data_IF_145036678482
#
_entry.id   IF_145036678482
#
_cell.length_a   1.000
_cell.length_b   1.000
_cell.length_c   1.000
_cell.angle_alpha   90.00
_cell.angle_beta   90.00
_cell.angle_gamma   90.00
#
_symmetry.space_group_name_H-M   'P 1'
#
loop_
_entity.id
_entity.type
_entity.pdbx_description
1 polymer ?
#
# COMPACT_ATOMS: atom_id res chain seq x y z
N UNK A 1 4.63 10.18 7.09
CA UNK A 1 4.88 8.26 6.92
C UNK A 1 5.58 8.18 5.61
N UNK A 2 6.59 8.07 5.02
CA UNK A 2 7.23 7.76 3.87
C UNK A 2 7.45 6.84 3.28
N UNK A 3 6.73 7.20 1.98
CA UNK A 3 7.45 5.23 0.78
C UNK A 3 8.97 5.76 0.76
N UNK A 4 9.26 4.28 1.02
CA UNK A 4 10.50 3.97 0.88
C UNK A 4 11.26 3.27 -0.86
N UNK A 5 10.24 2.91 -1.75
CA UNK A 5 10.33 2.61 -2.60
C UNK A 5 9.12 1.91 -3.46
N UNK A 6 8.97 1.70 -4.46
CA UNK A 6 8.00 1.17 -5.70
C UNK A 6 8.25 -0.38 -5.91
N UNK A 7 7.74 -1.37 -5.11
CA UNK A 7 7.96 -2.60 -5.43
C UNK A 7 7.15 -3.35 -6.36
N UNK A 8 6.04 -3.35 -6.86
CA UNK A 8 5.60 -3.63 -8.29
C UNK A 8 4.10 -3.15 -8.03
N UNK A 9 3.78 -3.80 -9.47
CA UNK A 9 2.24 -3.36 -9.58
C UNK A 9 1.87 -3.73 -10.46
N UNK A 10 0.07 -3.48 -10.76
CA UNK A 10 -0.49 -3.89 -11.59
C UNK A 10 -0.76 -2.49 -13.28
N UNK A 11 -0.14 -2.80 -14.03
CA UNK A 11 -0.19 -1.51 -14.94
C UNK A 11 -2.11 -0.81 -14.77
N UNK A 12 -2.14 0.39 -15.01
CA UNK A 12 -3.64 1.23 -14.74
C UNK A 12 -4.42 0.41 -13.66
N UNK A 13 -3.96 -0.26 -12.78
CA UNK A 13 -4.84 -0.74 -11.48
C UNK A 13 -4.17 -0.30 -10.08
N UNK A 14 -2.95 -1.05 -10.08
CA UNK A 14 -2.59 -0.84 -8.55
C UNK A 14 -1.10 -0.63 -8.26
N UNK A 15 -0.62 -0.33 -7.00
CA UNK A 15 0.96 -0.26 -7.16
C UNK A 15 1.24 -0.61 -5.13
N UNK A 16 2.33 -1.35 -5.19
CA UNK A 16 2.60 -1.85 -3.97
C UNK A 16 3.44 -1.17 -3.62
N UNK A 17 3.74 -0.25 -2.80
CA UNK A 17 4.93 0.36 -1.82
C UNK A 17 5.50 0.13 -0.94
N UNK A 18 6.41 0.09 -0.41
CA UNK A 18 7.16 -0.24 0.57
C UNK A 18 7.78 0.95 1.27
N UNK A 19 7.24 1.21 2.55
CA UNK A 19 7.29 2.18 3.40
C UNK A 19 8.42 2.44 4.40
N UNK A 20 9.01 3.68 4.39
CA UNK A 20 10.01 3.41 5.58
C UNK A 20 10.38 2.64 7.06
N UNK A 21 9.18 2.56 7.83
CA UNK A 21 8.46 1.90 8.74
C UNK A 21 8.75 0.48 8.74
N UNK A 22 8.94 0.02 7.11
CA UNK A 22 8.69 -1.58 6.89
C UNK A 22 7.59 -1.97 6.38
N UNK A 23 6.68 -1.40 6.54
CA UNK A 23 5.18 -1.85 5.79
C UNK A 23 5.12 -1.89 4.94
N UNK A 24 4.34 -2.60 3.69
CA UNK A 24 3.93 -2.74 2.36
C UNK A 24 2.79 -2.34 2.24
N UNK A 25 2.95 -1.54 1.49
CA UNK A 25 1.61 -1.15 1.00
C UNK A 25 0.66 -1.36 -0.24
N UNK A 26 -0.49 -1.91 -0.63
CA UNK A 26 -0.84 -2.23 -2.10
C UNK A 26 -1.94 -1.24 -1.99
N UNK A 27 -2.10 -0.38 -3.00
CA UNK A 27 -2.80 0.97 -3.46
C UNK A 27 -3.29 1.06 -4.73
N UNK A 28 -4.58 1.19 -4.91
CA UNK A 28 -5.44 1.20 -6.34
C UNK A 28 -5.68 2.58 -6.32
N UNK A 29 -5.53 2.65 -7.76
CA UNK A 29 -5.16 4.01 -8.51
C UNK A 29 -6.88 4.56 -7.80
N UNK A 30 -8.00 4.14 -7.55
CA UNK A 30 -9.25 4.63 -7.22
C UNK A 30 -8.70 4.99 -5.58
N UNK A 31 -9.43 5.42 -5.37
CA UNK A 31 -9.35 6.30 -3.57
C UNK A 31 -10.53 5.57 -3.30
N UNK A 32 -11.89 5.12 -3.85
CA UNK A 32 -12.87 4.06 -3.51
C UNK A 32 -12.22 2.94 -2.72
N UNK A 33 -11.31 1.97 -3.04
CA UNK A 33 -10.28 1.00 -3.02
C UNK A 33 -9.79 1.09 -1.70
N UNK A 34 -9.73 0.34 -1.02
CA UNK A 34 -9.04 0.32 0.26
C UNK A 34 -7.62 -0.13 0.32
N UNK A 35 -6.84 0.37 0.88
CA UNK A 35 -5.29 0.12 0.58
C UNK A 35 -4.90 -1.07 1.74
N UNK A 36 -4.34 -2.29 1.03
CA UNK A 36 -3.91 -3.41 2.24
C UNK A 36 -2.78 -3.28 2.11
N UNK A 37 -2.92 -4.06 3.43
CA UNK A 37 -1.28 -3.37 4.19
C UNK A 37 -0.62 -4.76 4.87
N UNK A 38 0.68 -4.97 4.40
CA UNK A 38 1.25 -6.49 5.24
C UNK A 38 3.05 -6.07 5.31
N UNK A 39 3.18 -6.84 6.55
CA UNK A 39 4.77 -6.69 6.80
C UNK A 39 5.21 -7.50 5.83
N UNK A 40 5.13 -8.36 4.96
CA UNK A 40 5.31 -9.06 4.10
C UNK A 40 4.92 -9.03 2.35
N UNK A 41 6.08 -8.89 1.39
CA UNK A 41 5.58 -7.99 0.32
C UNK A 41 4.86 -9.12 -0.38
N UNK A 42 5.49 -10.33 -0.04
CA UNK A 42 4.59 -11.70 -0.93
C UNK A 42 3.40 -11.86 -0.66
N UNK A 43 2.96 -11.67 -0.16
CA UNK A 43 1.20 -11.54 0.84
C UNK A 43 0.43 -10.98 -1.05
N UNK A 44 1.20 -10.00 -1.49
CA UNK A 44 0.84 -9.87 -2.47
C UNK A 44 1.46 -10.31 -3.57
N UNK A 45 2.52 -10.75 -4.03
CA UNK A 45 3.12 -10.65 -5.53
C UNK A 45 2.68 -12.39 -5.28
N UNK A 46 1.89 -13.11 -4.57
CA UNK A 46 1.71 -14.56 -4.79
C UNK A 46 1.17 -14.73 -6.11
N UNK A 47 0.17 -13.96 -6.81
CA UNK A 47 -0.41 -14.77 -8.13
C UNK A 47 0.25 -14.12 -9.34
N UNK A 48 1.50 -13.44 -9.15
CA UNK A 48 2.31 -13.78 -10.34
C UNK A 48 2.47 -12.78 -11.83
N UNK A 49 1.64 -11.76 -11.91
CA UNK A 49 1.49 -11.11 -12.61
C UNK A 49 1.33 -9.46 -12.42
N UNK A 50 2.08 -9.15 -11.44
CA UNK A 50 2.78 -8.49 -11.46
C UNK A 50 4.10 -7.68 -11.77
N UNK A 51 3.85 -6.59 -12.39
CA UNK A 51 5.12 -5.62 -13.00
C UNK A 51 6.31 -5.23 -12.00
N UNK A 52 7.33 -5.35 -12.49
CA UNK A 52 8.29 -4.29 -11.61
C UNK A 52 8.08 -2.79 -11.73
N UNK A 53 8.53 -2.50 -10.32
CA UNK A 53 7.98 -1.56 -9.88
C UNK A 53 8.40 -0.10 -10.93
N UNK A 54 9.66 -0.25 -11.73
CA UNK A 54 10.60 0.66 -12.81
C UNK A 54 9.64 0.59 -14.11
N UNK A 55 8.55 -0.47 -14.41
CA UNK A 55 7.88 -0.27 -15.53
C UNK A 55 6.48 0.15 -15.72
N UNK A 56 6.35 0.71 -14.23
CA UNK A 56 5.16 1.50 -14.09
C UNK A 56 5.43 2.71 -14.84
N UNK A 57 4.02 3.19 -15.31
CA UNK A 57 3.88 4.26 -15.60
C UNK A 57 3.68 5.24 -14.62
N UNK A 58 4.35 6.32 -14.78
CA UNK A 58 3.89 7.63 -13.83
C UNK A 58 2.50 8.15 -13.10
N UNK A 59 1.87 8.07 -14.58
CA UNK A 59 0.24 8.45 -13.54
C UNK A 59 -0.53 6.98 -12.96
N UNK A 60 0.35 6.42 -13.12
CA UNK A 60 -0.20 4.98 -12.30
C UNK A 60 -0.14 4.80 -10.75
N UNK A 61 1.29 5.34 -10.46
CA UNK A 61 2.21 5.44 -9.24
C UNK A 61 1.59 6.63 -8.99
N UNK A 62 1.01 7.44 -9.43
CA UNK A 62 1.02 9.14 -8.67
C UNK A 62 -0.26 8.96 -8.45
N UNK A 63 -1.38 8.20 -9.05
CA UNK A 63 -2.74 8.01 -8.57
C UNK A 63 -2.70 7.16 -7.40
N UNK A 64 -1.75 5.86 -7.53
CA UNK A 64 -1.97 4.93 -6.26
C UNK A 64 -1.25 5.60 -5.20
N UNK A 65 -0.61 6.74 -5.43
CA UNK A 65 0.21 7.48 -3.81
C UNK A 65 -0.51 8.18 -3.49
N UNK A 66 -1.50 9.09 -4.34
CA UNK A 66 -2.46 10.02 -3.75
C UNK A 66 -3.72 9.03 -2.83
N UNK A 67 -3.81 7.75 -3.23
CA UNK A 67 -4.90 6.73 -2.53
C UNK A 67 -3.96 6.88 -1.43
N UNK A 68 -2.99 6.31 -1.24
CA UNK A 68 -2.20 5.96 -0.32
C UNK A 68 -2.73 7.03 0.69
N UNK A 69 -1.73 7.95 -0.02
CA UNK A 69 -1.73 9.18 1.01
C UNK A 69 -3.47 10.01 1.78
N UNK A 70 -4.33 9.64 1.31
CA UNK A 70 -5.62 9.89 1.29
C UNK A 70 -6.14 8.82 2.70
N UNK A 71 -5.42 7.48 2.73
CA UNK A 71 -5.93 6.92 4.08
C UNK A 71 -4.80 7.32 4.95
N UNK A 72 -3.90 7.32 4.81
CA UNK A 72 -2.67 7.65 5.64
C UNK A 72 -2.96 9.04 6.69
N UNK A 73 -3.98 9.71 5.77
CA UNK A 73 -3.92 11.34 6.52
C UNK A 73 -5.51 11.49 7.13
N UNK A 74 -6.53 9.98 7.18
CA UNK A 74 -7.41 9.99 7.23
C UNK A 74 -7.42 8.29 8.75
N UNK A 75 -7.38 8.51 9.66
CA UNK A 75 -7.39 7.72 10.51
C UNK A 75 -8.84 6.65 10.33
N UNK A 76 -9.80 7.11 10.76
CA UNK A 76 -11.38 6.58 10.34
C UNK A 76 -11.04 5.76 9.11
N UNK A 77 -11.08 6.24 7.95
CA UNK A 77 -10.43 5.40 7.23
C UNK A 77 -9.58 4.40 6.60
N UNK A 78 -8.39 4.89 7.81
CA UNK A 78 -7.01 3.45 7.92
C UNK A 78 -7.70 3.02 8.60
N UNK A 79 -8.91 3.07 9.79
CA UNK A 79 -9.17 1.79 10.24
C UNK A 79 -9.70 0.66 9.94
N UNK A 80 -10.45 1.22 8.48
CA UNK A 80 -11.24 0.29 7.79
C UNK A 80 -10.27 -0.62 6.66
N UNK A 81 -9.39 -0.26 6.27
CA UNK A 81 -8.21 -1.13 5.17
C UNK A 81 -7.70 -2.04 5.79
N UNK A 82 -7.36 -3.07 5.22
CA UNK A 82 -7.26 -4.95 5.26
C UNK A 82 -5.50 -4.73 5.84
N UNK A 83 -5.70 -5.64 7.11
CA UNK A 83 -4.36 -5.48 7.93
C UNK A 83 -4.14 -7.47 7.40
N UNK A 84 -3.33 -7.43 6.61
CA UNK A 84 -2.71 -8.98 6.20
C UNK A 84 -1.81 -8.84 7.07
N UNK A 85 -2.19 -10.28 7.85
CA UNK A 85 -0.67 -11.11 8.81
C UNK A 85 -1.15 -10.59 10.44
N UNK A 86 0.04 -9.92 11.29
CA UNK A 86 0.17 -9.80 12.34
C UNK A 86 -0.68 -8.37 12.25
N UNK A 87 -2.39 -8.30 12.77
CA UNK A 87 -2.70 -6.68 13.22
C UNK A 87 -2.07 -5.75 13.65
N UNK A 88 -2.28 -6.52 15.29
CA UNK A 88 -1.44 -5.44 16.21
C UNK A 88 0.02 -5.38 15.42
N UNK A 89 0.79 -5.79 14.96
CA UNK A 89 1.83 -4.70 14.62
C UNK A 89 1.86 -4.10 13.24
N UNK A 90 0.83 -4.29 12.58
CA UNK A 90 0.60 -3.34 11.54
C UNK A 90 0.46 -2.03 12.00
N UNK A 91 -0.92 -2.32 12.91
CA UNK A 91 -1.41 -1.03 13.43
C UNK A 91 -0.84 -0.18 14.25
N UNK A 92 0.01 -1.14 15.16
CA UNK A 92 1.52 0.06 15.78
C UNK A 92 2.34 0.67 14.59
N UNK A 93 2.65 0.25 13.66
CA UNK A 93 3.38 0.56 12.67
C UNK A 93 2.59 1.65 11.92
N UNK A 94 1.02 1.77 11.93
CA UNK A 94 0.48 2.55 11.27
C UNK A 94 -0.03 3.81 12.18
N UNK A 95 0.14 4.01 13.36
CA UNK A 95 -0.09 4.93 14.55
C UNK A 95 -1.55 5.00 15.02
N UNK A 96 -2.04 3.21 15.13
CA UNK A 96 -3.54 3.47 15.60
C UNK A 96 -3.85 3.10 16.64
N UNK A 97 -2.54 2.55 17.53
CA UNK A 97 -2.77 1.74 18.89
C UNK A 97 -1.57 3.27 19.50
N UNK A 98 -2.87 3.61 20.53
CA UNK A 98 -2.27 4.42 21.49
C UNK A 98 -1.14 3.79 22.82
#
# INVERSE_FOLDING_TARGET
MNIKRIVSGIRDWNVIFEMENGLFAMSNVSPEEPVHFSMNPTTFLRHGYFEDGNRLDDDTVRRARATLEYYLNNKDRLEDCPMLGSKRAIRALLGLDA
#
